data_IF_162051414675
#
_entry.id   IF_162051414675
#
_cell.length_a   1.000
_cell.length_b   1.000
_cell.length_c   1.000
_cell.angle_alpha   90.00
_cell.angle_beta   90.00
_cell.angle_gamma   90.00
#
_symmetry.space_group_name_H-M   'P 1'
#
loop_
_entity.id
_entity.type
_entity.pdbx_description
1 polymer ?
#
# COMPACT_ATOMS: atom_id res chain seq x y z
N UNK A 1 -15.77 -5.48 -8.04
CA UNK A 1 -16.99 -5.87 -9.09
C UNK A 1 -17.39 -6.77 -8.22
N UNK A 2 -17.14 -7.65 -7.54
CA UNK A 2 -17.68 -8.45 -6.91
C UNK A 2 -19.46 -8.39 -6.52
N UNK A 3 -19.42 -7.48 -5.04
CA UNK A 3 -20.81 -6.96 -4.64
C UNK A 3 -21.55 -6.53 -5.76
N UNK A 4 -21.36 -5.84 -6.62
CA UNK A 4 -22.43 -5.90 -7.82
C UNK A 4 -23.14 -6.84 -8.69
N UNK A 5 -22.47 -7.81 -8.64
CA UNK A 5 -22.26 -8.77 -9.73
C UNK A 5 -23.18 -9.67 -8.28
N UNK A 6 -23.39 -8.87 -6.97
CA UNK A 6 -24.22 -10.04 -5.90
C UNK A 6 -23.33 -11.50 -5.04
N UNK A 7 -21.95 -11.24 -5.21
CA UNK A 7 -20.84 -12.17 -4.87
C UNK A 7 -20.47 -11.58 -3.91
N UNK A 8 -19.77 -12.45 -3.04
CA UNK A 8 -18.59 -12.41 -1.54
C UNK A 8 -17.10 -12.32 -1.89
N UNK A 9 -15.93 -11.82 -1.90
CA UNK A 9 -15.19 -12.70 -2.14
C UNK A 9 -14.29 -12.61 -0.34
N UNK A 10 -13.72 -13.70 -0.43
CA UNK A 10 -12.92 -13.94 0.82
C UNK A 10 -11.32 -14.30 -0.12
N UNK A 11 -10.42 -13.25 0.14
CA UNK A 11 -8.91 -13.16 -0.45
C UNK A 11 -8.12 -13.91 0.52
N UNK A 12 -7.41 -14.68 0.02
CA UNK A 12 -6.20 -15.16 0.96
C UNK A 12 -5.01 -15.14 0.68
N UNK A 13 -3.94 -14.90 1.05
CA UNK A 13 -2.82 -15.34 0.30
C UNK A 13 -1.75 -16.21 1.66
N UNK A 14 -2.62 -17.06 2.28
CA UNK A 14 -2.33 -17.69 3.21
C UNK A 14 -2.39 -19.66 2.83
N UNK A 15 -1.94 -19.77 2.13
CA UNK A 15 -2.01 -21.07 1.62
C UNK A 15 -0.61 -21.79 1.49
N UNK A 16 -0.87 -23.40 1.47
CA UNK A 16 0.92 -24.14 1.13
C UNK A 16 0.66 -23.79 -0.09
N UNK A 17 2.12 -22.82 -0.81
CA UNK A 17 2.36 -22.43 -1.88
C UNK A 17 2.77 -24.08 -2.82
N UNK A 18 3.42 -24.91 -2.59
CA UNK A 18 3.86 -26.39 -2.86
C UNK A 18 2.29 -27.21 -3.41
N UNK A 19 1.34 -27.21 -2.80
CA UNK A 19 0.26 -28.29 -2.76
C UNK A 19 -0.50 -27.19 -3.73
N UNK A 20 -0.95 -25.92 -3.89
CA UNK A 20 -1.60 -24.85 -4.31
C UNK A 20 -0.82 -25.15 -6.21
N UNK A 21 0.71 -24.79 -6.20
CA UNK A 21 0.82 -25.23 -7.60
C UNK A 21 1.21 -26.82 -7.81
N UNK A 22 1.07 -27.27 -7.51
CA UNK A 22 0.54 -28.63 -7.48
C UNK A 22 -0.81 -28.82 -8.36
N UNK A 23 -1.72 -28.78 -7.54
CA UNK A 23 -3.40 -28.47 -7.37
C UNK A 23 -3.57 -27.70 -9.04
N UNK A 24 -2.65 -27.04 -9.44
CA UNK A 24 -2.82 -25.82 -10.57
C UNK A 24 -2.21 -26.09 -11.51
N UNK A 25 -1.28 -27.33 -11.55
CA UNK A 25 0.27 -27.80 -12.45
C UNK A 25 0.72 -26.53 -12.70
N UNK A 26 1.00 -25.67 -12.07
CA UNK A 26 2.27 -24.51 -12.21
C UNK A 26 3.47 -25.12 -12.49
N UNK A 27 4.16 -24.47 -13.36
CA UNK A 27 5.62 -24.71 -13.77
C UNK A 27 6.57 -24.11 -12.42
N UNK A 28 7.20 -24.70 -11.40
CA UNK A 28 7.64 -24.08 -10.08
C UNK A 28 9.13 -23.56 -10.78
N UNK A 29 9.17 -21.99 -10.53
CA UNK A 29 10.23 -21.58 -10.89
C UNK A 29 9.45 -20.44 -12.13
N UNK A 30 8.50 -20.43 -12.44
CA UNK A 30 8.31 -19.03 -14.08
C UNK A 30 6.81 -18.71 -13.38
N UNK A 31 6.27 -19.39 -12.69
CA UNK A 31 4.91 -19.27 -12.10
C UNK A 31 4.47 -19.65 -10.30
N UNK A 32 3.96 -18.79 -9.69
CA UNK A 32 3.55 -19.06 -8.29
C UNK A 32 2.55 -18.20 -7.99
N UNK A 33 1.27 -18.65 -7.48
CA UNK A 33 0.34 -18.22 -6.82
C UNK A 33 0.42 -17.56 -5.67
N UNK A 34 0.14 -16.36 -5.60
CA UNK A 34 -0.02 -15.26 -4.74
C UNK A 34 -0.99 -15.21 -4.33
N UNK A 35 -2.13 -15.21 -4.14
CA UNK A 35 -3.76 -15.26 -3.80
C UNK A 35 -4.54 -15.98 -4.12
N UNK A 36 -5.95 -16.47 -2.85
CA UNK A 36 -7.00 -17.19 -3.36
C UNK A 36 -7.69 -16.93 -3.08
N UNK A 37 -8.73 -16.09 -3.83
CA UNK A 37 -9.99 -15.52 -4.13
C UNK A 37 -11.15 -16.32 -4.30
N UNK A 38 -11.90 -16.55 -3.07
CA UNK A 38 -13.38 -17.40 -2.89
C UNK A 38 -14.46 -16.78 -3.46
N UNK A 39 -15.08 -17.03 -4.56
CA UNK A 39 -16.18 -16.31 -4.74
C UNK A 39 -17.52 -17.26 -3.89
N UNK A 40 -18.46 -16.11 -3.59
CA UNK A 40 -19.33 -17.18 -2.25
C UNK A 40 -20.79 -16.30 -3.21
N UNK A 41 -21.42 -17.13 -3.07
CA UNK A 41 -23.12 -16.22 -3.05
C UNK A 41 -23.24 -15.37 -1.69
N UNK A 42 -24.21 -14.44 -2.03
CA UNK A 42 -24.59 -13.36 -0.34
C UNK A 42 -24.66 -14.63 0.78
N UNK A 43 -23.87 -14.00 1.84
CA UNK A 43 -24.34 -14.84 3.28
C UNK A 43 -23.77 -14.03 4.18
N UNK A 44 -24.05 -14.75 5.23
CA UNK A 44 -23.22 -14.01 6.76
C UNK A 44 -21.96 -12.84 6.33
N UNK A 45 -21.38 -12.14 6.75
CA UNK A 45 -19.63 -11.61 6.97
C UNK A 45 -19.32 -12.83 7.65
N UNK A 46 -18.37 -13.56 6.99
CA UNK A 46 -17.31 -14.12 7.71
C UNK A 46 -15.87 -13.85 7.55
N UNK A 47 -15.32 -13.32 8.52
CA UNK A 47 -13.89 -12.76 8.85
C UNK A 47 -12.78 -14.21 9.12
N UNK A 48 -12.58 -14.68 7.94
CA UNK A 48 -11.62 -15.72 8.74
C UNK A 48 -10.30 -15.22 9.50
N UNK A 49 -9.90 -15.74 10.45
CA UNK A 49 -9.16 -15.08 11.47
C UNK A 49 -7.44 -15.91 10.23
N UNK A 50 -7.29 -16.30 9.40
CA UNK A 50 -6.66 -17.12 8.67
C UNK A 50 -6.19 -15.91 7.44
N UNK A 51 -6.75 -15.16 6.95
CA UNK A 51 -6.17 -14.10 5.72
C UNK A 51 -4.58 -14.09 5.44
N UNK A 52 -4.22 -14.25 7.02
CA UNK A 52 -2.95 -14.02 6.38
C UNK A 52 -1.85 -15.37 7.67
N UNK A 53 -1.24 -16.02 6.96
CA UNK A 53 -0.06 -16.83 8.18
C UNK A 53 1.34 -16.51 7.88
N UNK A 54 2.10 -16.36 9.43
CA UNK A 54 3.75 -16.61 9.14
C UNK A 54 4.44 -17.66 8.19
N UNK A 55 5.17 -17.39 7.67
CA UNK A 55 6.19 -18.81 7.18
C UNK A 55 6.35 -18.93 8.50
N UNK A 56 7.66 -19.80 8.21
CA UNK A 56 8.90 -20.02 8.72
C UNK A 56 9.61 -19.16 9.01
N UNK A 57 10.34 -19.09 10.54
CA UNK A 57 11.35 -17.97 10.61
C UNK A 57 12.26 -18.65 9.47
N UNK A 58 13.09 -17.21 9.20
CA UNK A 58 14.27 -16.99 8.47
C UNK A 58 15.07 -18.14 8.80
N UNK A 59 15.89 -19.03 7.86
CA UNK A 59 16.71 -20.40 8.76
C UNK A 59 17.86 -19.64 8.64
N UNK A 60 18.71 -19.81 9.93
CA UNK A 60 19.72 -19.76 10.14
C UNK A 60 20.89 -19.18 8.98
N UNK A 61 20.80 -20.32 8.41
CA UNK A 61 21.73 -20.47 6.71
C UNK A 61 21.33 -19.32 5.85
N UNK A 62 20.38 -18.57 5.89
CA UNK A 62 20.34 -17.41 5.10
C UNK A 62 20.79 -16.02 5.06
N UNK A 63 21.05 -16.18 6.68
CA UNK A 63 21.47 -15.10 7.47
C UNK A 63 23.13 -15.67 8.28
N UNK A 64 23.62 -15.84 7.25
CA UNK A 64 25.17 -16.11 7.93
C UNK A 64 25.62 -14.81 8.42
N UNK A 65 25.30 -14.28 9.31
CA UNK A 65 26.10 -13.09 10.48
C UNK A 65 27.24 -13.02 9.79
N UNK A 66 27.80 -11.77 8.85
CA UNK A 66 29.11 -11.19 9.07
C UNK A 66 28.73 -9.88 9.99
N UNK A 67 29.03 -10.10 11.21
CA UNK A 67 28.92 -8.93 12.01
C UNK A 67 28.77 -9.63 13.66
N UNK A 68 30.20 -9.71 13.92
CA UNK A 68 30.54 -9.59 15.42
C UNK A 68 32.18 -8.86 15.17
N UNK A 69 31.89 -7.78 15.96
CA UNK A 69 33.16 -7.00 16.40
C UNK A 69 34.33 -6.85 16.24
N UNK A 70 34.90 -6.46 14.90
CA UNK A 70 35.97 -6.22 14.41
C UNK A 70 36.04 -5.50 13.31
N UNK A 71 36.72 -4.13 13.07
CA UNK A 71 36.60 -3.16 12.20
C UNK A 71 37.34 -3.82 11.18
N UNK A 72 35.91 -3.93 10.38
CA UNK A 72 36.62 -4.81 8.68
C UNK A 72 35.36 -4.27 7.93
N UNK A 73 35.99 -3.86 7.04
CA UNK A 73 35.30 -3.40 5.87
C UNK A 73 34.00 -4.26 5.39
N UNK A 74 33.33 -3.95 5.13
CA UNK A 74 31.99 -4.23 4.77
C UNK A 74 31.81 -3.86 3.28
N UNK A 75 32.64 -3.26 2.70
CA UNK A 75 32.48 -3.03 1.21
C UNK A 75 32.29 -3.92 0.13
N UNK A 76 31.77 -5.15 0.55
CA UNK A 76 31.80 -6.06 -0.46
C UNK A 76 30.27 -6.26 -1.16
N UNK A 77 29.88 -5.21 -1.78
CA UNK A 77 28.62 -5.65 -2.90
C UNK A 77 29.28 -6.59 -3.99
N UNK A 78 28.11 -7.60 -4.28
CA UNK A 78 29.22 -8.14 -5.49
C UNK A 78 28.74 -7.25 -6.73
N UNK A 79 30.17 -7.24 -7.38
CA UNK A 79 30.29 -6.28 -8.59
C UNK A 79 29.55 -6.98 -9.19
N UNK A 80 28.90 -5.86 -10.76
CA UNK A 80 27.79 -6.02 -11.54
C UNK A 80 28.35 -7.12 -12.58
N UNK A 81 29.54 -7.69 -12.28
CA UNK A 81 30.48 -8.47 -13.62
C UNK A 81 29.49 -9.89 -13.45
N UNK A 82 28.47 -9.78 -14.73
CA UNK A 82 27.89 -10.70 -15.07
C UNK A 82 28.31 -11.97 -15.17
N UNK A 83 27.11 -12.98 -15.27
CA UNK A 83 27.05 -14.11 -15.51
C UNK A 83 27.35 -15.49 -15.58
N UNK A 84 28.48 -15.62 -14.21
CA UNK A 84 29.09 -16.50 -14.02
C UNK A 84 28.73 -17.38 -11.92
N UNK A 85 27.53 -17.15 -11.99
CA UNK A 85 27.02 -18.56 -11.16
C UNK A 85 26.59 -19.43 -11.11
N UNK A 86 27.13 -20.60 -11.52
CA UNK A 86 26.76 -21.75 -11.40
C UNK A 86 25.93 -22.21 -10.09
N UNK A 87 24.57 -22.18 -9.68
CA UNK A 87 24.01 -22.68 -8.67
C UNK A 87 23.23 -22.14 -7.90
N UNK A 88 23.24 -20.53 -8.05
CA UNK A 88 22.47 -19.61 -7.04
C UNK A 88 21.32 -18.59 -8.51
N UNK A 89 19.91 -19.81 -7.60
CA UNK A 89 18.79 -18.85 -7.93
C UNK A 89 18.53 -17.65 -8.15
N UNK A 90 17.56 -16.68 -9.31
CA UNK A 90 18.28 -15.66 -9.36
C UNK A 90 17.07 -15.09 -8.37
N UNK A 91 17.65 -14.07 -7.63
CA UNK A 91 17.06 -13.11 -6.27
C UNK A 91 15.52 -13.48 -5.91
N UNK A 92 15.08 -12.89 -7.45
CA UNK A 92 13.34 -13.18 -6.97
C UNK A 92 12.65 -14.25 -6.75
N UNK A 93 13.18 -15.51 -7.23
CA UNK A 93 12.88 -16.85 -6.96
C UNK A 93 13.54 -17.26 -5.93
N UNK A 94 14.64 -16.67 -5.78
CA UNK A 94 15.15 -16.74 -4.01
C UNK A 94 14.22 -16.58 -3.20
N UNK A 95 13.56 -15.41 -3.22
CA UNK A 95 12.66 -14.71 -2.01
C UNK A 95 11.31 -15.39 -2.45
N UNK A 96 11.01 -15.87 -3.49
CA UNK A 96 9.71 -16.42 -3.36
C UNK A 96 9.71 -17.64 -2.55
N UNK A 97 10.89 -18.38 -3.07
CA UNK A 97 10.97 -19.80 -2.00
C UNK A 97 10.94 -19.73 -1.01
N UNK A 98 11.42 -18.91 -0.30
CA UNK A 98 11.70 -18.61 1.29
C UNK A 98 10.70 -17.87 1.94
N UNK A 99 9.83 -17.54 1.07
CA UNK A 99 8.21 -16.95 1.32
C UNK A 99 7.02 -17.98 1.37
N UNK A 100 7.61 -19.13 0.90
CA UNK A 100 6.50 -20.27 1.04
C UNK A 100 6.23 -20.54 2.46
N UNK A 101 4.60 -20.98 2.90
CA UNK A 101 4.16 -21.25 3.94
C UNK A 101 4.19 -22.89 4.00
N UNK A 102 4.44 -23.31 5.11
CA UNK A 102 4.83 -24.91 4.95
C UNK A 102 3.36 -25.99 4.49
N UNK A 103 3.36 -26.87 4.78
CA UNK A 103 2.01 -27.60 4.72
C UNK A 103 1.59 -27.83 6.07
N UNK A 104 1.82 -27.91 7.08
CA UNK A 104 1.47 -27.87 8.08
C UNK A 104 1.02 -26.42 8.90
N UNK A 105 0.06 -26.35 9.58
CA UNK A 105 -0.73 -24.97 9.30
C UNK A 105 0.33 -23.92 10.22
N UNK A 106 0.50 -22.88 9.67
CA UNK A 106 1.25 -21.99 11.13
C UNK A 106 0.48 -22.03 12.11
N UNK A 107 1.33 -21.54 13.90
CA UNK A 107 0.09 -20.77 14.75
C UNK A 107 0.55 -19.17 14.40
N UNK A 108 -0.77 -19.02 14.45
CA UNK A 108 -1.07 -17.52 14.93
C UNK A 108 0.03 -16.61 15.72
N UNK A 109 0.51 -15.85 15.20
CA UNK A 109 1.10 -14.61 16.25
C UNK A 109 -0.11 -14.13 16.77
N UNK A 110 -0.24 -13.30 17.72
CA UNK A 110 -0.74 -12.39 18.26
C UNK A 110 -0.49 -10.49 17.20
N UNK A 111 -1.53 -10.27 16.80
CA UNK A 111 -1.21 -9.04 16.25
C UNK A 111 -1.26 -7.94 17.00
N UNK A 112 -0.60 -7.02 17.59
CA UNK A 112 -0.49 -6.05 17.99
C UNK A 112 -1.10 -4.69 17.52
N UNK A 113 -1.80 -4.08 18.33
CA UNK A 113 -1.96 -2.02 17.61
C UNK A 113 -1.23 -1.40 17.23
N UNK A 114 -0.33 -1.30 16.04
CA UNK A 114 0.87 -0.85 16.10
C UNK A 114 0.75 0.31 15.44
N UNK A 115 -0.55 1.13 15.39
CA UNK A 115 -1.08 2.58 14.80
C UNK A 115 -0.64 3.26 15.94
N UNK A 116 -1.31 2.90 17.19
CA UNK A 116 -1.20 3.80 18.25
C UNK A 116 0.20 3.88 19.13
N UNK A 117 1.12 2.71 18.47
CA UNK A 117 2.75 2.74 19.04
C UNK A 117 3.22 4.18 17.81
N UNK A 118 3.17 4.30 17.09
CA UNK A 118 4.07 5.09 16.09
C UNK A 118 3.70 6.08 16.47
N UNK A 119 2.37 6.55 17.03
CA UNK A 119 1.45 7.93 16.92
C UNK A 119 2.01 8.70 18.29
N UNK A 120 1.98 7.86 19.05
CA UNK A 120 2.39 7.93 20.34
C UNK A 120 4.40 8.37 20.14
N UNK A 121 5.15 7.55 19.92
CA UNK A 121 6.62 7.92 19.63
C UNK A 121 6.90 8.95 19.08
N UNK A 122 5.97 9.97 18.01
CA UNK A 122 6.80 11.14 17.19
C UNK A 122 5.86 12.03 17.78
N UNK A 123 4.61 11.70 18.75
CA UNK A 123 3.98 12.63 19.19
C UNK A 123 3.25 13.65 17.86
N UNK A 124 2.51 13.05 16.89
CA UNK A 124 1.54 12.93 15.91
C UNK A 124 0.35 13.42 16.69
N UNK A 125 0.02 14.29 17.63
CA UNK A 125 -0.93 14.52 18.38
C UNK A 125 -1.84 15.92 17.83
N UNK A 126 -3.21 15.67 17.37
CA UNK A 126 -4.29 16.76 16.99
C UNK A 126 -4.16 16.38 15.25
N UNK A 127 -5.22 16.57 14.55
CA UNK A 127 -5.26 16.43 12.91
C UNK A 127 -6.89 17.19 12.67
N UNK A 128 -6.82 17.90 11.72
CA UNK A 128 -7.44 18.05 10.29
C UNK A 128 -8.23 17.10 9.81
N UNK A 129 -9.28 17.15 10.38
CA UNK A 129 -10.20 15.94 9.96
C UNK A 129 -10.48 16.17 8.47
N UNK A 130 -10.67 15.28 7.61
CA UNK A 130 -11.09 15.15 5.62
C UNK A 130 -12.35 15.89 5.77
N UNK A 131 -13.17 15.02 7.05
CA UNK A 131 -14.43 15.29 6.94
C UNK A 131 -14.80 16.41 7.76
N UNK A 132 -15.37 17.57 6.58
CA UNK A 132 -15.95 19.20 7.02
C UNK A 132 -17.06 18.73 7.93
N UNK A 133 -18.36 18.27 8.14
CA UNK A 133 -19.34 18.11 8.24
C UNK A 133 -19.76 16.56 8.23
N UNK A 134 -19.90 16.01 10.01
CA UNK A 134 -20.44 14.84 10.16
C UNK A 134 -21.58 14.88 9.97
N UNK A 135 -22.75 14.82 9.17
CA UNK A 135 -24.06 14.86 9.38
C UNK A 135 -25.08 14.34 10.79
N UNK A 136 -25.17 14.79 11.89
CA UNK A 136 -26.17 14.71 13.04
C UNK A 136 -27.23 13.16 12.29
N UNK A 137 -27.04 12.20 12.65
CA UNK A 137 -27.72 10.98 12.78
C UNK A 137 -28.62 11.26 11.20
N UNK A 138 -28.12 10.35 10.74
CA UNK A 138 -29.07 9.18 10.29
C UNK A 138 -29.10 8.87 8.45
N UNK A 139 -28.20 10.12 8.04
CA UNK A 139 -27.69 10.28 6.54
C UNK A 139 -25.93 10.13 6.38
N UNK A 140 -25.58 9.06 6.09
CA UNK A 140 -23.99 9.26 7.08
C UNK A 140 -23.42 8.84 5.88
N UNK A 141 -23.66 9.04 4.36
CA UNK A 141 -22.73 8.81 3.31
C UNK A 141 -22.11 9.78 2.41
N UNK A 142 -21.15 9.53 1.70
CA UNK A 142 -20.58 11.08 1.12
C UNK A 142 -20.35 10.19 -0.26
N UNK A 143 -21.18 9.80 -1.38
CA UNK A 143 -20.89 9.36 -2.45
C UNK A 143 -20.24 9.81 -3.09
N UNK A 144 -19.59 9.15 -3.88
CA UNK A 144 -18.53 9.35 -4.92
C UNK A 144 -19.44 9.95 -6.10
N UNK A 145 -18.59 11.42 -6.68
CA UNK A 145 -19.44 11.66 -7.75
C UNK A 145 -20.30 10.91 -8.98
N UNK A 146 -19.77 9.99 -9.07
CA UNK A 146 -19.44 8.88 -10.49
C UNK A 146 -19.55 7.66 -9.75
N UNK A 147 -20.86 6.29 -10.49
CA UNK A 147 -20.69 5.12 -10.66
C UNK A 147 -19.27 4.80 -10.67
N UNK A 148 -18.44 4.44 -9.00
CA UNK A 148 -17.43 3.27 -9.00
C UNK A 148 -17.19 2.08 -9.87
N UNK A 149 -18.40 1.62 -9.98
CA UNK A 149 -18.31 0.55 -11.06
C UNK A 149 -18.03 0.35 -12.61
N UNK A 150 -18.91 2.27 -12.92
CA UNK A 150 -17.55 2.47 -14.48
C UNK A 150 -17.00 2.99 -14.37
N UNK A 151 -16.14 3.45 -13.27
CA UNK A 151 -15.01 3.83 -13.64
C UNK A 151 -13.94 2.62 -13.52
N UNK A 152 -14.30 1.49 -13.23
CA UNK A 152 -13.72 0.28 -13.30
C UNK A 152 -13.59 -0.29 -14.76
N UNK A 153 -14.28 0.07 -15.82
CA UNK A 153 -14.51 0.04 -17.36
C UNK A 153 -13.67 1.27 -17.81
N UNK A 154 -13.46 2.31 -17.58
CA UNK A 154 -12.71 3.39 -17.93
C UNK A 154 -11.68 3.75 -17.38
N UNK A 155 -11.11 3.06 -16.31
CA UNK A 155 -9.45 3.42 -15.47
C UNK A 155 -8.65 2.72 -16.34
N UNK A 156 -7.81 3.97 -16.59
CA UNK A 156 -6.77 4.33 -16.94
C UNK A 156 -5.32 5.01 -16.08
N UNK A 157 -4.56 4.87 -15.96
CA UNK A 157 -3.31 5.88 -14.87
C UNK A 157 -3.25 6.73 -16.14
N UNK A 158 -3.14 8.25 -15.37
CA UNK A 158 -2.93 9.48 -15.67
C UNK A 158 -1.51 9.58 -16.06
N UNK A 159 -1.64 9.76 -17.16
CA UNK A 159 0.50 9.74 -17.40
C UNK A 159 0.53 11.33 -17.56
N UNK A 160 -0.51 12.09 -17.44
CA UNK A 160 0.49 13.81 -16.81
C UNK A 160 -0.78 14.48 -16.27
N UNK A 161 -0.39 15.40 -15.03
CA UNK A 161 -1.46 15.95 -14.58
C UNK A 161 -1.14 17.58 -14.81
N UNK A 162 -2.17 18.46 -14.95
CA UNK A 162 -2.18 19.99 -15.47
C UNK A 162 -1.87 20.28 -13.73
N UNK A 163 -1.40 21.28 -13.58
CA UNK A 163 -1.31 21.85 -12.01
C UNK A 163 -2.34 22.50 -12.17
N UNK A 164 -2.93 22.70 -10.72
CA UNK A 164 -4.06 23.05 -10.11
C UNK A 164 -4.31 22.47 -8.74
N UNK A 165 -5.96 22.62 -8.01
CA UNK A 165 -5.76 22.50 -6.67
C UNK A 165 -7.06 22.08 -6.25
N UNK A 166 -6.97 20.72 -6.15
CA UNK A 166 -7.83 19.55 -5.34
C UNK A 166 -8.54 20.24 -4.50
N UNK A 167 -10.18 20.28 -4.70
CA UNK A 167 -10.59 20.26 -3.32
C UNK A 167 -10.73 19.25 -2.60
N UNK A 168 -10.29 19.90 -1.06
CA UNK A 168 -10.58 18.82 0.02
C UNK A 168 -11.51 17.33 0.15
N UNK A 169 -12.72 18.04 0.22
CA UNK A 169 -13.88 16.90 -0.26
C UNK A 169 -13.96 16.00 -1.10
N UNK A 170 -12.87 16.09 -2.45
CA UNK A 170 -12.71 15.40 -3.33
C UNK A 170 -11.56 14.60 -2.67
N UNK A 171 -9.86 14.63 -2.21
CA UNK A 171 -9.32 14.18 -1.27
C UNK A 171 -10.06 13.66 0.12
N UNK A 172 -10.92 13.78 0.20
CA UNK A 172 -11.68 12.88 1.48
C UNK A 172 -12.15 12.14 0.97
N UNK A 173 -13.52 12.15 -0.05
CA UNK A 173 -13.78 10.55 -0.72
C UNK A 173 -12.94 9.85 -1.54
N UNK A 174 -11.81 10.05 -1.83
CA UNK A 174 -10.99 9.51 -2.77
C UNK A 174 -10.46 8.28 -1.34
N UNK A 175 -9.31 8.51 -0.04
CA UNK A 175 -8.79 8.54 0.72
C UNK A 175 -10.20 7.68 1.32
N UNK A 176 -11.90 8.08 1.93
CA UNK A 176 -12.93 6.83 2.56
C UNK A 176 -13.24 5.71 1.39
N UNK A 177 -12.88 5.68 0.20
CA UNK A 177 -13.23 4.74 -0.73
C UNK A 177 -11.46 3.52 -0.29
N UNK A 178 -10.27 3.61 0.04
CA UNK A 178 -9.86 2.83 0.49
C UNK A 178 -9.57 2.54 2.02
N UNK A 179 -10.02 3.30 3.31
CA UNK A 179 -9.41 3.54 3.89
C UNK A 179 -11.61 3.40 5.06
N UNK A 180 -12.53 3.86 4.70
CA UNK A 180 -13.37 3.89 5.39
C UNK A 180 -14.59 3.69 4.59
N UNK A 181 -14.59 2.44 3.28
CA UNK A 181 -15.59 2.50 2.16
C UNK A 181 -17.24 2.71 2.48
N UNK A 182 -17.23 1.97 3.91
CA UNK A 182 -18.61 2.31 4.21
C UNK A 182 -19.15 3.58 3.98
N UNK A 183 -18.46 4.69 4.69
CA UNK A 183 -18.55 5.79 4.51
C UNK A 183 -19.11 6.34 2.91
N UNK A 184 -18.82 5.65 2.09
CA UNK A 184 -18.99 6.42 0.19
C UNK A 184 -19.82 5.02 -0.40
N UNK A 185 -20.76 4.16 0.83
CA UNK A 185 -21.74 3.48 0.28
C UNK A 185 -21.22 2.33 -0.33
N UNK A 186 -20.15 1.77 -0.39
CA UNK A 186 -19.08 0.42 -0.71
C UNK A 186 -19.73 -0.64 -0.01
N UNK A 187 -19.64 -1.81 -0.28
CA UNK A 187 -20.01 -2.97 0.71
C UNK A 187 -18.82 -3.30 1.50
N UNK A 188 -19.13 -4.41 2.47
CA UNK A 188 -17.60 -5.38 2.83
C UNK A 188 -16.89 -5.42 1.59
N UNK A 189 -15.76 -5.26 2.23
CA UNK A 189 -14.11 -5.67 1.58
C UNK A 189 -13.96 -6.95 1.30
N UNK A 190 -12.74 -7.58 0.70
CA UNK A 190 -11.74 -8.19 1.52
C UNK A 190 -11.24 -7.82 2.31
N UNK A 191 -11.36 -9.29 3.46
CA UNK A 191 -9.95 -8.99 4.08
C UNK A 191 -8.61 -8.42 4.22
N UNK A 192 -8.36 -7.15 3.68
CA UNK A 192 -7.21 -6.49 4.01
C UNK A 192 -6.78 -6.41 5.57
N UNK A 193 -5.26 -6.73 5.95
CA UNK A 193 -4.90 -6.86 6.76
C UNK A 193 -3.79 -5.46 7.12
N UNK A 194 -4.84 -4.45 7.46
CA UNK A 194 -4.05 -2.97 7.57
C UNK A 194 -3.12 -2.60 8.68
N UNK A 195 -2.80 -3.87 9.53
CA UNK A 195 -2.35 -3.08 11.27
C UNK A 195 -1.00 -3.32 10.51
N UNK A 196 -0.28 -3.26 9.85
CA UNK A 196 1.04 -3.13 8.89
C UNK A 196 1.19 -1.83 7.83
N UNK A 197 0.11 -1.51 7.82
CA UNK A 197 0.37 -0.33 6.92
C UNK A 197 0.00 0.90 7.49
N UNK A 198 1.18 1.62 6.94
CA UNK A 198 0.90 3.06 7.63
C UNK A 198 0.73 4.40 6.08
N UNK A 199 0.25 5.15 6.45
CA UNK A 199 -0.11 6.48 5.28
C UNK A 199 0.28 7.43 5.39
N UNK A 200 1.60 8.19 4.49
CA UNK A 200 1.99 9.59 4.74
C UNK A 200 1.50 10.02 3.28
N UNK A 201 1.08 11.33 3.54
CA UNK A 201 0.35 12.06 2.22
C UNK A 201 1.61 13.51 2.11
N UNK A 202 2.03 13.52 0.96
CA UNK A 202 2.95 14.47 0.61
C UNK A 202 1.79 15.86 0.06
N UNK A 203 1.08 16.90 0.59
CA UNK A 203 0.13 17.26 0.29
C UNK A 203 1.04 18.05 -0.91
N UNK A 204 0.28 18.90 -1.72
CA UNK A 204 0.98 20.09 -2.83
C UNK A 204 0.36 21.34 -3.00
N UNK A 205 -0.80 20.95 -3.22
CA UNK A 205 -1.76 21.57 -3.64
C UNK A 205 -3.78 21.14 -3.62
N UNK A 206 -3.48 21.10 -2.27
CA UNK A 206 -5.20 20.85 -1.97
C UNK A 206 -6.02 21.72 -0.90
N UNK A 207 -7.12 22.24 -1.29
CA UNK A 207 -7.69 23.18 -0.89
C UNK A 207 -7.78 22.94 0.97
N UNK A 208 -7.67 24.08 1.99
CA UNK A 208 -7.85 24.18 3.28
C UNK A 208 -6.64 23.05 3.98
N UNK A 209 -5.67 22.71 2.90
CA UNK A 209 -4.56 22.22 3.61
C UNK A 209 -3.22 22.64 2.90
N UNK A 210 -2.39 23.12 4.02
CA UNK A 210 -0.90 23.84 3.31
C UNK A 210 -0.03 22.69 2.79
N UNK A 211 0.89 23.06 2.18
CA UNK A 211 1.61 22.54 1.46
C UNK A 211 2.53 21.71 2.77
N UNK A 212 3.10 20.61 2.44
CA UNK A 212 3.43 19.61 4.00
C UNK A 212 3.59 18.15 3.71
N UNK A 213 4.07 17.72 5.07
CA UNK A 213 4.02 16.19 4.55
C UNK A 213 3.05 15.55 5.74
N UNK A 214 2.23 14.82 5.32
CA UNK A 214 0.76 14.49 6.41
C UNK A 214 1.07 12.72 7.05
N UNK A 215 0.67 12.87 8.10
CA UNK A 215 0.24 10.92 8.28
C UNK A 215 -1.30 11.17 8.50
N UNK A 216 -1.66 10.00 8.00
CA UNK A 216 -3.46 10.02 8.26
C UNK A 216 -3.74 8.60 8.87
N UNK A 217 -4.36 9.32 9.51
CA UNK A 217 -4.44 8.70 11.19
C UNK A 217 -6.17 7.82 10.49
N UNK A 218 -6.18 6.67 10.19
CA UNK A 218 -7.34 5.72 9.05
C UNK A 218 -8.71 5.83 10.07
N UNK A 219 -8.67 5.94 11.33
CA UNK A 219 -10.08 5.28 12.50
C UNK A 219 -10.89 6.86 11.81
N UNK A 220 -10.42 7.99 12.11
CA UNK A 220 -10.94 9.67 11.64
C UNK A 220 -11.14 10.13 10.39
N UNK A 221 -9.96 9.50 9.69
CA UNK A 221 -9.89 10.00 8.43
C UNK A 221 -9.17 11.61 8.66
N UNK A 222 -8.47 11.57 9.57
CA UNK A 222 -7.58 12.65 10.20
C UNK A 222 -6.00 12.74 9.51
N UNK A 223 -6.00 14.10 9.41
CA UNK A 223 -4.28 14.53 8.93
C UNK A 223 -3.81 15.49 9.42
N UNK A 224 -2.64 14.35 10.11
CA UNK A 224 -1.81 15.26 11.14
C UNK A 224 -0.28 15.48 10.70
N UNK A 225 -0.01 16.89 10.67
CA UNK A 225 1.07 17.07 10.26
C UNK A 225 2.67 16.45 10.91
N UNK A 226 3.46 15.85 9.96
CA UNK A 226 4.23 15.81 10.13
C UNK A 226 5.21 16.06 9.87
N UNK A 227 5.44 17.07 8.42
CA UNK A 227 6.52 18.33 8.00
C UNK A 227 5.71 19.28 7.18
N UNK A 228 6.12 20.60 8.02
CA UNK A 228 5.58 21.69 7.14
C UNK A 228 6.43 22.10 5.85
N UNK A 229 6.04 22.36 4.81
CA UNK A 229 6.78 22.70 2.93
C UNK A 229 6.57 21.22 2.93
N UNK A 230 6.02 20.93 1.26
CA UNK A 230 7.10 20.08 0.40
C UNK A 230 6.78 20.71 -0.81
N UNK A 231 7.94 20.45 -1.34
CA UNK A 231 8.50 21.14 -2.39
C UNK A 231 8.07 20.00 -3.81
N UNK A 232 7.40 21.01 -4.89
CA UNK A 232 6.95 19.90 -5.83
C UNK A 232 8.21 18.88 -6.61
N UNK A 233 9.30 19.63 -6.39
CA UNK A 233 10.86 18.84 -7.05
C UNK A 233 11.29 17.83 -5.86
N UNK A 234 10.74 17.62 -4.80
CA UNK A 234 11.44 16.87 -4.21
C UNK A 234 10.83 15.89 -4.20
N UNK A 235 9.34 15.41 -4.22
CA UNK A 235 8.67 14.58 -4.84
C UNK A 235 8.56 14.08 -6.26
N UNK A 236 8.64 15.10 -7.14
CA UNK A 236 9.20 14.15 -8.42
C UNK A 236 10.75 13.94 -8.20
N UNK A 237 11.58 14.21 -8.06
CA UNK A 237 13.03 13.21 -7.69
C UNK A 237 12.70 12.33 -7.23
N UNK A 238 12.05 12.26 -5.87
CA UNK A 238 11.74 10.90 -5.05
C UNK A 238 11.23 9.78 -6.01
N UNK A 239 10.18 10.42 -6.65
CA UNK A 239 9.66 9.45 -8.17
C UNK A 239 10.17 9.15 -9.41
N UNK A 240 12.03 9.45 -9.32
CA UNK A 240 12.55 8.76 -10.65
C UNK A 240 12.94 10.20 -11.69
N UNK A 241 12.08 11.00 -10.94
CA UNK A 241 12.10 12.74 -11.92
C UNK A 241 11.00 12.67 -12.58
N UNK A 242 9.85 11.45 -12.17
CA UNK A 242 8.68 11.50 -12.90
C UNK A 242 8.08 12.82 -12.59
N UNK A 243 7.05 13.44 -13.94
CA UNK A 243 6.43 14.55 -13.82
C UNK A 243 5.27 14.81 -12.79
N UNK A 244 5.01 13.61 -12.93
CA UNK A 244 3.87 12.72 -12.30
C UNK A 244 3.87 12.70 -10.39
N UNK A 245 4.80 13.18 -10.00
CA UNK A 245 5.65 12.83 -8.62
C UNK A 245 5.18 14.91 -8.28
N UNK A 246 5.97 15.34 -9.26
CA UNK A 246 5.90 16.86 -8.97
C UNK A 246 4.60 18.20 -10.11
N UNK A 247 3.83 17.23 -10.48
CA UNK A 247 2.68 17.94 -11.09
C UNK A 247 1.78 17.64 -10.29
N UNK A 248 1.25 16.55 -9.52
CA UNK A 248 0.27 16.03 -8.59
C UNK A 248 -0.01 17.31 -7.13
N UNK A 249 -1.45 17.19 -7.17
CA UNK A 249 -1.60 17.67 -6.23
C UNK A 249 -1.73 17.34 -4.86
N UNK A 250 -1.47 15.88 -4.94
CA UNK A 250 -1.14 14.55 -3.75
C UNK A 250 -0.42 13.62 -3.52
N UNK A 251 0.32 13.17 -2.89
CA UNK A 251 0.34 11.84 -2.96
C UNK A 251 1.08 11.14 -2.01
N UNK A 252 -0.04 9.82 -2.00
CA UNK A 252 0.06 9.38 -1.16
C UNK A 252 1.07 7.94 -1.15
N UNK A 253 1.61 7.61 0.42
CA UNK A 253 3.14 6.72 0.53
C UNK A 253 2.45 5.76 1.62
N UNK A 254 2.49 4.69 0.72
CA UNK A 254 1.99 3.21 2.04
C UNK A 254 3.30 2.96 2.43
N UNK A 255 3.49 2.73 3.64
CA UNK A 255 4.97 1.84 4.49
C UNK A 255 4.66 0.83 5.28
N UNK A 256 5.69 0.86 5.76
CA UNK A 256 5.80 -0.28 6.67
C UNK A 256 6.77 -0.36 7.99
N UNK A 257 6.95 -0.69 8.88
CA UNK A 257 8.06 -1.05 9.32
C UNK A 257 7.86 -2.72 8.58
N UNK A 258 9.34 -2.17 8.40
CA UNK A 258 9.60 -4.19 7.76
C UNK A 258 9.78 -5.20 9.04
N UNK A 259 10.75 -4.88 9.50
CA UNK A 259 11.21 -5.60 10.84
C UNK A 259 10.21 -5.88 11.97
N UNK A 260 9.14 -5.27 12.06
CA UNK A 260 7.97 -5.34 12.82
C UNK A 260 7.00 -6.34 12.26
N UNK A 261 6.75 -6.47 10.66
CA UNK A 261 6.11 -7.22 9.99
C UNK A 261 6.61 -8.45 9.51
N UNK A 262 7.73 -8.63 9.39
CA UNK A 262 8.91 -9.62 9.49
C UNK A 262 8.75 -10.46 10.73
N UNK A 263 8.70 -9.64 11.57
CA UNK A 263 8.09 -10.57 13.35
C UNK A 263 6.75 -11.07 12.99
N UNK A 264 5.96 -10.66 12.67
CA UNK A 264 4.27 -11.24 12.80
C UNK A 264 4.17 -12.38 11.77
N UNK A 265 5.02 -12.47 10.57
CA UNK A 265 4.59 -12.87 9.30
C UNK A 265 5.95 -13.56 8.52
N UNK A 266 7.12 -13.28 8.81
CA UNK A 266 8.42 -14.24 8.52
C UNK A 266 8.47 -13.32 6.99
N UNK A 267 9.30 -14.14 6.24
CA UNK A 267 9.76 -13.28 5.06
C UNK A 267 8.31 -12.99 4.01
N UNK A 268 7.31 -14.18 3.89
CA UNK A 268 5.93 -14.03 3.34
C UNK A 268 5.49 -12.30 4.20
N UNK A 269 5.78 -11.80 4.74
CA UNK A 269 5.31 -10.07 4.99
C UNK A 269 5.36 -9.51 3.92
N UNK A 270 6.48 -9.34 3.22
CA UNK A 270 6.94 -8.93 1.81
C UNK A 270 5.43 -8.80 0.78
N UNK A 271 5.36 -10.11 0.68
CA UNK A 271 4.15 -10.37 -0.36
C UNK A 271 2.72 -9.52 0.24
N UNK A 272 2.42 -9.65 1.53
CA UNK A 272 1.56 -9.13 2.33
C UNK A 272 1.09 -7.66 2.04
N UNK A 273 2.39 -7.40 2.19
CA UNK A 273 2.41 -5.79 2.20
C UNK A 273 2.48 -4.83 1.10
N UNK A 274 2.84 -5.61 0.02
CA UNK A 274 2.65 -5.38 -1.23
C UNK A 274 1.13 -5.40 -1.62
N UNK A 275 0.60 -6.46 -1.63
CA UNK A 275 -0.46 -6.75 -1.51
C UNK A 275 -1.26 -5.98 -0.99
N UNK A 276 -1.67 -5.64 0.11
CA UNK A 276 -2.38 -4.39 0.39
C UNK A 276 -2.34 -3.41 0.04
N UNK A 277 -0.95 -2.77 -0.10
CA UNK A 277 -0.19 -1.38 -0.59
C UNK A 277 -1.21 -1.76 -2.16
N UNK A 278 -1.22 -2.41 -3.11
CA UNK A 278 -1.96 -2.21 -4.26
C UNK A 278 -3.26 -1.91 -4.05
N UNK A 279 -4.15 -3.50 -2.89
CA UNK A 279 -5.65 -3.22 -3.09
C UNK A 279 -5.52 -1.71 -2.35
N UNK A 280 -4.88 -0.76 -1.80
CA UNK A 280 -5.45 0.33 -1.30
C UNK A 280 -5.56 1.43 -2.50
N UNK A 281 -3.94 0.91 -3.67
CA UNK A 281 -3.89 2.16 -4.55
C UNK A 281 -4.98 1.58 -5.52
N UNK A 282 -5.39 0.29 -6.04
CA UNK A 282 -6.58 0.62 -6.78
C UNK A 282 -7.89 1.11 -6.37
N UNK A 283 -8.38 0.88 -5.21
CA UNK A 283 -9.16 1.98 -4.27
C UNK A 283 -8.82 3.61 -4.52
N UNK A 284 -7.87 3.64 -4.39
CA UNK A 284 -7.42 5.23 -4.56
C UNK A 284 -7.56 5.75 -5.87
N UNK A 285 -7.15 5.14 -6.98
CA UNK A 285 -7.45 4.75 -8.60
C UNK A 285 -8.86 4.91 -9.11
N UNK A 286 -9.49 4.60 -8.58
CA UNK A 286 -11.33 4.12 -8.87
C UNK A 286 -11.86 5.08 -8.22
N UNK A 287 -11.53 5.67 -6.96
CA UNK A 287 -12.12 6.92 -6.24
C UNK A 287 -12.43 8.17 -6.87
N UNK A 288 -10.33 8.35 -7.43
CA UNK A 288 -10.06 9.42 -8.21
C UNK A 288 -10.44 9.63 -9.32
N UNK A 289 -10.83 8.91 -10.31
CA UNK A 289 -11.64 8.97 -11.73
C UNK A 289 -13.09 9.22 -11.11
N UNK A 290 -13.72 8.56 -10.25
CA UNK A 290 -15.24 8.81 -9.60
C UNK A 290 -15.24 10.12 -9.33
N UNK A 291 -14.23 10.69 -9.12
CA UNK A 291 -14.39 11.96 -8.55
C UNK A 291 -13.94 13.47 -9.81
N UNK A 292 -13.51 12.77 -10.45
CA UNK A 292 -12.87 13.21 -11.88
C UNK A 292 -11.79 13.82 -12.41
N UNK A 293 -10.69 13.37 -10.86
CA UNK A 293 -9.33 13.65 -10.90
C UNK A 293 -8.89 12.49 -11.44
N UNK A 294 -7.20 12.30 -11.26
CA UNK A 294 -6.52 11.28 -11.94
C UNK A 294 -5.41 11.25 -11.10
N UNK A 295 -5.29 9.27 -11.27
CA UNK A 295 -4.37 8.40 -10.32
C UNK A 295 -3.58 7.84 -11.18
N UNK A 296 -2.25 7.69 -10.66
CA UNK A 296 -1.32 7.06 -11.06
C UNK A 296 -0.18 5.95 -9.78
N UNK A 297 -0.27 4.93 -10.00
CA UNK A 297 0.87 4.14 -9.36
C UNK A 297 2.29 4.45 -9.82
N UNK A 298 2.83 4.41 -8.72
CA UNK A 298 4.43 4.92 -8.78
C UNK A 298 5.30 3.35 -8.08
N UNK A 299 6.01 2.42 -8.99
CA UNK A 299 6.50 1.49 -8.31
C UNK A 299 7.85 1.07 -8.63
N UNK A 300 8.22 2.49 -8.97
CA UNK A 300 10.08 2.97 -8.72
C UNK A 300 10.12 4.39 -8.09
N UNK A 301 11.13 4.61 -7.16
CA UNK A 301 10.92 5.51 -5.97
C UNK A 301 12.91 5.56 -5.54
N UNK A 302 13.44 6.83 -4.86
CA UNK A 302 14.26 6.25 -3.85
C UNK A 302 14.17 6.49 -2.69
N UNK A 303 14.36 5.02 -2.46
CA UNK A 303 13.38 4.35 -1.13
C UNK A 303 14.16 5.31 0.04
N UNK A 304 15.81 5.54 0.22
CA UNK A 304 16.39 5.70 1.13
C UNK A 304 16.28 7.67 1.43
N UNK A 305 15.94 8.09 0.85
CA UNK A 305 15.91 9.42 0.39
C UNK A 305 14.46 9.85 0.83
N UNK A 306 13.55 9.05 1.31
CA UNK A 306 12.05 10.26 1.57
C UNK A 306 11.97 10.52 2.90
N UNK A 307 12.70 9.68 4.24
CA UNK A 307 13.26 10.32 5.47
C UNK A 307 13.42 11.59 5.71
N UNK A 308 15.13 12.12 4.79
CA UNK A 308 15.41 13.40 4.67
C UNK A 308 14.33 14.02 4.06
N UNK A 309 14.07 14.02 2.68
CA UNK A 309 12.76 14.96 2.18
C UNK A 309 11.54 15.15 2.64
N UNK A 310 10.77 13.83 2.71
CA UNK A 310 9.74 14.49 3.79
C UNK A 310 9.60 13.88 4.79
N UNK A 311 10.40 13.81 5.63
CA UNK A 311 10.30 13.44 6.99
C UNK A 311 9.37 12.48 7.48
N UNK A 312 9.17 11.74 6.69
CA UNK A 312 8.90 10.14 7.03
C UNK A 312 9.69 9.11 7.82
N UNK A 313 9.66 8.35 9.69
CA UNK A 313 10.13 8.18 9.91
C UNK A 313 11.21 6.82 9.06
N UNK A 314 12.29 6.60 9.81
CA UNK A 314 13.58 5.86 9.22
C UNK A 314 13.01 3.98 9.26
N UNK A 315 12.20 4.03 10.25
CA UNK A 315 11.52 2.63 10.33
C UNK A 315 10.55 2.37 9.50
N UNK A 316 9.79 3.24 8.60
CA UNK A 316 8.71 2.98 7.67
C UNK A 316 9.70 3.02 6.27
N UNK A 317 9.94 1.75 6.12
CA UNK A 317 10.06 1.55 4.50
C UNK A 317 8.85 2.05 3.47
N UNK A 318 9.04 2.79 2.25
CA UNK A 318 7.91 3.40 1.12
C UNK A 318 7.24 1.86 0.97
N UNK A 319 6.72 1.16 0.61
CA UNK A 319 6.23 -0.03 -0.02
C UNK A 319 5.49 0.26 -1.47
N UNK A 320 4.80 1.28 -1.25
CA UNK A 320 4.03 1.53 -3.05
C UNK A 320 3.72 3.19 -2.35
N UNK A 321 3.35 3.58 -3.73
CA UNK A 321 3.28 5.13 -4.59
C UNK A 321 1.88 5.34 -5.20
N UNK A 322 1.48 6.13 -4.34
CA UNK A 322 0.09 6.91 -5.47
C UNK A 322 0.14 8.32 -5.81
N UNK A 323 0.13 8.59 -6.70
CA UNK A 323 -0.06 10.22 -7.30
C UNK A 323 -1.62 10.26 -7.52
N UNK A 324 -2.20 11.65 -6.81
CA UNK A 324 -3.33 12.01 -7.55
C UNK A 324 -2.96 13.53 -7.43
N UNK A 325 -3.99 13.71 -9.14
CA UNK A 325 -3.63 15.00 -9.34
C UNK A 325 -5.08 15.33 -10.65
N UNK A 326 -4.81 16.67 -11.10
CA UNK A 326 -6.12 17.32 -12.32
C UNK A 326 -5.45 16.40 -13.64
N UNK A 327 -6.43 15.69 -13.98
CA UNK A 327 -5.92 15.08 -15.44
C UNK A 327 -5.77 16.40 -16.56
N UNK A 328 -4.46 16.09 -17.19
CA UNK A 328 -4.21 16.73 -18.14
C UNK A 328 -5.34 16.72 -19.13
N UNK A 329 -6.29 17.83 -19.83
CA UNK A 329 -7.14 17.36 -20.40
C UNK A 329 -6.56 16.50 -21.54
N UNK A 330 -7.59 15.88 -22.59
CA UNK A 330 -6.52 14.71 -23.77
C UNK A 330 -6.53 16.25 -24.97
N UNK A 331 -5.11 16.85 -25.18
CA UNK A 331 -5.63 17.38 -26.32
C UNK A 331 -6.07 16.43 -27.53
N UNK A 332 -7.44 17.23 -28.36
CA UNK A 332 -8.14 16.58 -29.14
C UNK A 332 -7.11 16.91 -30.39
N UNK A 333 -6.30 15.87 -30.51
CA UNK A 333 -5.50 15.89 -32.15
C UNK A 333 -6.58 15.76 -33.21
#
# INVERSE_FOLDING_TARGET
>A
MAPALGLRVHLTAAFCDERLEDVLRLESGEEGALAVLALNTRGKPERPHWSALPSAPPSAEAVSDSGSDAAADTDAHPSDDADDAVGRAPMLLALHRASRLPPERPRLAAAGDLAEGLEARYGWTGGVSLIEDVPARGSSRWPLAHDPFEAILRRRSTRRFQRGQMRRAQLARILAAAYAPENIGLSEQPSLDRSHLMTFIAVLSVEGFEPGVYYLAPHGLEMRLVRPGCAPEAVQYLCLGQELGGDATAVVFHTADLADAVRAFGDRAYRYLHLDAGLLGERLDLAALSEGCGASGIGGFFDDQVTDLLGIPREQAVVYITTLGLPAGSVEE
#
